data_IF_266080374557
#
_entry.id   IF_266080374557
#
_cell.length_a   1.000
_cell.length_b   1.000
_cell.length_c   1.000
_cell.angle_alpha   90.00
_cell.angle_beta   90.00
_cell.angle_gamma   90.00
#
_symmetry.space_group_name_H-M   'P 1'
#
loop_
_entity.id
_entity.type
_entity.pdbx_description
1 polymer ?
#
# COMPACT_ATOMS: atom_id res chain seq x y z
N UNK A 1 -35.36 14.62 19.25
CA UNK A 1 -35.35 13.39 19.19
C UNK A 1 -35.38 13.30 17.90
N UNK A 2 -35.78 13.40 16.55
CA UNK A 2 -36.19 12.97 15.17
C UNK A 2 -34.91 12.80 14.51
N UNK A 3 -33.71 13.15 14.59
CA UNK A 3 -32.90 13.24 13.85
C UNK A 3 -32.05 11.81 14.01
N UNK A 4 -31.63 11.07 15.07
CA UNK A 4 -31.49 9.95 15.26
C UNK A 4 -32.00 8.37 14.95
N UNK A 5 -33.58 8.13 14.57
CA UNK A 5 -34.31 7.51 13.88
C UNK A 5 -33.88 7.50 12.24
N UNK A 6 -33.40 8.89 11.65
CA UNK A 6 -33.41 9.26 10.48
C UNK A 6 -32.28 8.22 9.63
N UNK A 7 -30.87 8.31 10.38
CA UNK A 7 -29.66 8.14 10.05
C UNK A 7 -29.53 6.35 10.48
N UNK A 8 -30.27 5.76 11.27
CA UNK A 8 -30.40 4.40 11.41
C UNK A 8 -31.58 3.55 10.21
N UNK A 9 -32.19 3.89 10.05
CA UNK A 9 -32.92 4.07 8.58
C UNK A 9 -32.45 3.99 7.71
N UNK A 10 -32.00 4.99 7.30
CA UNK A 10 -30.99 5.26 5.61
C UNK A 10 -30.08 4.17 5.54
N UNK A 11 -29.53 3.74 6.91
CA UNK A 11 -28.33 2.60 6.94
C UNK A 11 -28.95 1.39 6.60
N UNK A 12 -30.12 1.19 6.95
CA UNK A 12 -30.78 -0.27 7.06
C UNK A 12 -31.47 -0.26 5.59
N UNK A 13 -32.10 0.95 4.79
CA UNK A 13 -32.47 0.76 3.62
C UNK A 13 -31.28 0.84 3.14
N UNK A 14 -29.80 1.04 2.60
CA UNK A 14 -29.29 1.39 2.11
C UNK A 14 -28.59 -0.37 2.03
N UNK A 15 -28.38 -1.04 3.45
CA UNK A 15 -27.67 -2.39 3.33
C UNK A 15 -28.87 -3.12 2.56
N UNK A 16 -30.09 -2.98 2.67
CA UNK A 16 -31.18 -3.77 2.13
C UNK A 16 -31.31 -3.48 0.53
N UNK A 17 -30.75 -2.56 0.29
CA UNK A 17 -30.61 -2.19 -1.26
C UNK A 17 -28.92 -3.33 -1.62
N UNK A 18 -27.90 -3.41 -1.04
CA UNK A 18 -27.05 -4.20 -0.73
C UNK A 18 -26.68 -5.69 0.22
N UNK A 19 -27.70 -6.24 0.24
CA UNK A 19 -28.15 -7.24 0.71
C UNK A 19 -27.46 -8.43 0.21
N UNK A 20 -27.57 -8.31 -0.95
CA UNK A 20 -26.14 -9.17 -1.80
C UNK A 20 -24.88 -9.16 -1.35
N UNK A 21 -24.52 -7.96 -1.05
CA UNK A 21 -22.88 -7.78 -0.85
C UNK A 21 -22.64 -8.59 0.56
N UNK A 22 -23.84 -8.01 1.27
CA UNK A 22 -23.90 -8.91 2.98
C UNK A 22 -23.52 -10.10 2.78
N UNK A 23 -24.50 -10.91 1.87
CA UNK A 23 -24.44 -12.57 1.99
C UNK A 23 -23.07 -12.94 1.40
N UNK A 24 -22.75 -12.59 0.25
CA UNK A 24 -21.48 -12.95 -0.75
C UNK A 24 -20.26 -12.51 0.38
N UNK A 25 -20.27 -11.71 1.35
CA UNK A 25 -19.14 -11.41 2.60
C UNK A 25 -19.36 -12.46 3.64
N UNK A 26 -20.56 -11.97 4.23
CA UNK A 26 -20.85 -13.32 5.01
C UNK A 26 -20.44 -14.93 4.60
N UNK A 27 -21.07 -15.24 3.41
CA UNK A 27 -20.69 -16.33 2.94
C UNK A 27 -18.93 -16.90 2.55
N UNK A 28 -18.29 -15.73 2.08
CA UNK A 28 -16.90 -16.03 1.69
C UNK A 28 -16.25 -15.88 3.39
N UNK A 29 -16.47 -15.30 4.45
CA UNK A 29 -16.04 -15.32 5.85
C UNK A 29 -16.16 -16.67 6.17
N UNK A 30 -17.68 -17.39 6.15
CA UNK A 30 -18.02 -18.43 6.47
C UNK A 30 -17.28 -19.88 6.11
N UNK A 31 -16.92 -19.61 4.82
CA UNK A 31 -16.45 -20.59 4.31
C UNK A 31 -14.32 -20.24 4.12
N UNK A 32 -14.29 -18.99 4.64
CA UNK A 32 -13.16 -18.91 5.03
C UNK A 32 -12.37 -18.96 6.44
N UNK A 33 -12.99 -18.97 7.27
CA UNK A 33 -13.00 -19.11 8.82
C UNK A 33 -13.83 -20.19 9.04
N UNK A 34 -14.82 -20.70 9.80
CA UNK A 34 -15.62 -21.51 10.82
C UNK A 34 -15.32 -23.09 9.64
N UNK A 35 -15.93 -23.44 8.71
CA UNK A 35 -15.65 -24.25 7.74
C UNK A 35 -13.89 -24.78 7.76
N UNK A 36 -13.10 -23.85 7.37
CA UNK A 36 -11.84 -24.06 7.07
C UNK A 36 -11.25 -24.17 8.49
N UNK A 37 -11.70 -23.98 10.03
CA UNK A 37 -11.12 -24.41 11.21
C UNK A 37 -12.13 -26.13 11.34
N UNK A 38 -12.92 -26.65 11.19
CA UNK A 38 -13.45 -27.22 10.98
C UNK A 38 -12.94 -28.07 10.34
N UNK A 39 -13.22 -28.40 9.27
CA UNK A 39 -12.04 -29.09 7.92
C UNK A 39 -10.42 -29.72 8.74
N UNK A 40 -10.02 -28.27 8.89
CA UNK A 40 -8.37 -28.79 9.58
C UNK A 40 -8.63 -28.89 10.75
N UNK A 41 -9.36 -28.84 11.60
CA UNK A 41 -9.37 -29.76 13.04
C UNK A 41 -9.85 -31.16 12.63
N UNK A 42 -10.67 -31.86 11.86
CA UNK A 42 -11.26 -33.46 11.34
C UNK A 42 -9.96 -34.22 10.95
N UNK A 43 -8.94 -32.86 9.82
CA UNK A 43 -8.10 -33.98 9.61
C UNK A 43 -7.25 -34.54 10.25
N UNK A 44 -7.13 -35.48 11.20
CA UNK A 44 -5.82 -35.89 12.15
C UNK A 44 -4.50 -36.46 11.31
N UNK A 45 -3.37 -35.71 11.32
CA UNK A 45 -2.28 -36.17 10.25
C UNK A 45 -1.43 -37.49 11.14
N UNK A 46 -1.38 -36.84 12.67
CA UNK A 46 -0.49 -37.71 13.31
C UNK A 46 -1.15 -38.74 14.42
N UNK A 47 -0.69 -39.78 15.16
CA UNK A 47 -1.36 -40.87 15.63
C UNK A 47 -1.13 -40.27 17.38
N UNK A 48 -0.53 -39.29 17.56
CA UNK A 48 -0.08 -38.47 18.60
C UNK A 48 -1.13 -37.35 18.86
N UNK A 49 -1.55 -36.95 19.95
CA UNK A 49 -2.93 -36.09 20.30
C UNK A 49 -1.88 -34.52 19.97
N UNK A 50 -0.74 -35.30 21.19
CA UNK A 50 -0.01 -34.09 21.47
C UNK A 50 0.63 -32.87 20.48
N UNK A 51 1.03 -33.68 19.60
CA UNK A 51 1.44 -33.22 18.34
C UNK A 51 0.83 -33.00 17.58
N UNK A 52 -0.27 -33.27 17.20
CA UNK A 52 -1.49 -32.64 16.47
C UNK A 52 -2.16 -31.31 16.93
N UNK A 53 -2.23 -31.27 18.41
CA UNK A 53 -2.46 -30.28 19.08
C UNK A 53 -1.73 -29.19 18.76
N UNK A 54 -0.32 -29.55 18.76
CA UNK A 54 0.56 -28.14 18.68
C UNK A 54 0.51 -27.84 17.38
N UNK A 55 0.44 -28.72 16.54
CA UNK A 55 0.70 -28.44 14.90
C UNK A 55 -1.11 -27.76 14.67
N UNK A 56 -2.23 -27.81 15.00
CA UNK A 56 -2.93 -27.36 15.01
C UNK A 56 -3.18 -26.02 15.38
N UNK A 57 -2.73 -25.90 16.73
CA UNK A 57 -2.97 -24.62 17.28
C UNK A 57 -1.73 -23.24 16.29
N UNK A 58 -0.72 -24.02 16.24
CA UNK A 58 0.14 -23.09 15.21
C UNK A 58 0.08 -23.02 13.91
N UNK A 59 -1.48 -23.64 13.07
CA UNK A 59 -1.98 -23.34 11.84
C UNK A 59 -3.02 -22.44 12.56
N UNK A 60 -3.61 -22.47 13.15
CA UNK A 60 -4.81 -21.64 13.60
C UNK A 60 -3.74 -20.13 13.81
N UNK A 61 -3.26 -20.15 14.66
CA UNK A 61 -2.53 -18.57 15.06
C UNK A 61 -2.08 -17.89 13.66
N UNK A 62 -2.06 -18.42 12.79
CA UNK A 62 -1.31 -18.23 11.34
C UNK A 62 -2.41 -17.82 10.69
N UNK A 63 -4.23 -18.54 10.43
CA UNK A 63 -5.10 -18.31 10.00
C UNK A 63 -5.73 -17.14 10.38
N UNK A 64 -5.79 -17.14 11.77
CA UNK A 64 -6.61 -15.40 12.31
C UNK A 64 -5.49 -14.58 12.45
N UNK A 65 -4.08 -14.65 12.31
CA UNK A 65 -3.24 -13.56 12.11
C UNK A 65 -2.93 -12.63 11.33
N UNK A 66 -2.11 -11.64 11.06
CA UNK A 66 -2.09 -11.00 10.05
C UNK A 66 -1.45 -11.85 8.39
N UNK A 67 -0.69 -13.11 9.20
CA UNK A 67 0.49 -13.52 8.17
C UNK A 67 -0.59 -14.43 7.09
N UNK A 68 -2.41 -14.24 7.38
CA UNK A 68 -3.19 -15.06 6.08
C UNK A 68 -3.50 -14.32 4.86
N UNK A 69 -2.20 -14.59 3.95
CA UNK A 69 -2.55 -13.92 2.75
C UNK A 69 -3.69 -14.16 2.14
N UNK A 70 -4.38 -15.59 2.24
CA UNK A 70 -5.79 -15.21 1.78
C UNK A 70 -6.56 -14.43 1.93
N UNK A 71 -6.50 -13.96 3.55
CA UNK A 71 -7.81 -12.67 3.93
C UNK A 71 -6.65 -11.71 3.22
N UNK A 72 -5.74 -11.64 3.35
CA UNK A 72 -5.21 -10.63 2.79
C UNK A 72 -5.46 -9.68 0.98
N UNK A 73 -5.85 -11.18 0.51
CA UNK A 73 -6.31 -11.11 -1.10
C UNK A 73 -7.67 -10.30 -0.53
N UNK A 74 -8.51 -10.93 0.00
CA UNK A 74 -9.68 -10.89 -0.29
C UNK A 74 -10.24 -9.57 0.56
N UNK A 75 -9.48 -8.77 1.31
CA UNK A 75 -9.19 -7.20 2.33
C UNK A 75 -9.39 -6.67 1.00
N UNK A 76 -8.41 -7.12 0.06
CA UNK A 76 -8.33 -5.74 -1.46
C UNK A 76 -9.51 -5.60 -2.14
N UNK A 77 -9.87 -7.34 -2.48
CA UNK A 77 -11.05 -7.11 -3.26
C UNK A 77 -12.48 -6.54 -3.07
N UNK A 78 -12.52 -6.91 -1.70
CA UNK A 78 -13.97 -6.55 -0.95
C UNK A 78 -13.81 -5.06 -0.60
N UNK A 79 -12.21 -4.03 -0.16
CA UNK A 79 -12.17 -2.62 -0.32
C UNK A 79 -12.47 -2.22 -1.89
N UNK A 80 -12.08 -2.94 -2.77
CA UNK A 80 -12.57 -2.14 -4.23
C UNK A 80 -13.91 -2.30 -4.60
N UNK A 81 -14.30 -3.48 -4.23
CA UNK A 81 -15.90 -4.36 -4.73
C UNK A 81 -17.01 -3.14 -3.75
N UNK A 82 -16.50 -3.20 -2.41
CA UNK A 82 -17.40 -1.95 -1.44
C UNK A 82 -17.65 -0.81 -1.56
N UNK A 83 -16.57 -0.05 -2.40
CA UNK A 83 -15.98 1.36 -2.40
C UNK A 83 -16.76 1.74 -3.75
N UNK A 84 -16.24 0.62 -4.73
CA UNK A 84 -17.27 0.77 -6.15
C UNK A 84 -18.70 0.80 -5.64
N UNK A 85 -19.18 0.07 -5.07
CA UNK A 85 -20.62 -0.84 -5.75
C UNK A 85 -21.30 0.56 -4.35
N UNK A 86 -20.78 0.92 -2.94
CA UNK A 86 -21.24 1.81 -2.39
C UNK A 86 -21.52 3.21 -2.83
N UNK A 87 -20.89 3.59 -4.18
CA UNK A 87 -20.95 5.10 -4.79
C UNK A 87 -21.29 5.03 -6.16
N UNK A 88 -21.79 3.69 -6.39
CA UNK A 88 -21.79 3.70 -8.26
C UNK A 88 -23.20 4.30 -8.77
N UNK A 89 -24.27 5.01 -7.64
CA UNK A 89 -25.34 5.55 -8.07
C UNK A 89 -24.43 6.96 -8.60
N UNK A 90 -23.22 7.25 -8.45
CA UNK A 90 -22.48 8.92 -9.00
C UNK A 90 -21.98 8.30 -10.45
N UNK A 91 -22.18 7.49 -10.79
CA UNK A 91 -21.75 6.71 -12.40
C UNK A 91 -23.36 7.27 -13.59
N UNK A 92 -24.27 7.35 -13.10
CA UNK A 92 -25.43 7.54 -13.53
C UNK A 92 -26.24 9.40 -13.30
N UNK A 93 -26.40 9.84 -14.26
CA UNK A 93 -27.16 10.99 -14.20
C UNK A 93 -28.33 11.04 -13.25
N UNK A 94 -29.19 9.63 -14.14
CA UNK A 94 -30.53 9.18 -13.58
C UNK A 94 -30.69 8.86 -11.41
N UNK A 95 -29.72 8.25 -11.43
CA UNK A 95 -29.10 8.08 -10.35
C UNK A 95 -28.92 9.11 -9.19
N UNK A 96 -28.31 9.83 -9.44
CA UNK A 96 -27.70 11.19 -8.80
C UNK A 96 -28.84 12.26 -8.85
N UNK A 97 -29.52 12.30 -9.55
CA UNK A 97 -30.53 13.64 -9.66
C UNK A 97 -31.56 12.69 -8.65
N UNK A 98 -32.10 11.29 -8.60
CA UNK A 98 -32.46 10.53 -7.45
C UNK A 98 -31.95 10.86 -6.36
N UNK A 99 -30.54 10.40 -5.97
CA UNK A 99 -30.14 10.52 -4.68
C UNK A 99 -30.10 12.40 -4.06
N UNK A 100 -29.83 12.96 -5.18
CA UNK A 100 -29.36 14.37 -4.99
C UNK A 100 -30.97 15.48 -4.61
N UNK A 101 -32.06 14.87 -4.94
CA UNK A 101 -33.06 15.20 -4.89
C UNK A 101 -34.17 15.06 -3.62
N UNK A 102 -33.25 14.13 -2.67
CA UNK A 102 -34.06 13.60 -0.94
C UNK A 102 -33.99 14.58 -0.74
N UNK A 103 -34.72 15.31 0.24
CA UNK A 103 -33.98 16.56 1.38
C UNK A 103 -33.41 15.64 2.77
N UNK A 104 -31.92 15.47 2.36
CA UNK A 104 -30.72 14.98 3.03
C UNK A 104 -29.72 16.09 2.86
N UNK A 105 -29.00 16.37 3.51
CA UNK A 105 -27.45 16.77 2.88
C UNK A 105 -26.63 15.98 2.58
N UNK A 106 -26.04 16.28 1.63
CA UNK A 106 -25.35 14.95 0.41
C UNK A 106 -23.85 14.38 1.94
N UNK A 107 -23.65 15.19 3.12
CA UNK A 107 -22.32 14.32 3.65
C UNK A 107 -23.26 13.33 4.69
N UNK A 108 -24.53 13.25 4.65
CA UNK A 108 -25.31 12.48 5.69
C UNK A 108 -25.61 11.16 4.53
N UNK A 109 -25.72 11.20 3.43
CA UNK A 109 -25.36 9.92 1.93
C UNK A 109 -24.12 9.58 2.35
N UNK A 110 -23.52 10.55 2.28
CA UNK A 110 -21.77 9.97 2.02
C UNK A 110 -21.52 9.32 2.88
N UNK A 111 -21.84 9.79 4.48
CA UNK A 111 -21.39 9.08 5.43
C UNK A 111 -22.30 7.45 5.88
N UNK A 112 -23.72 7.84 5.48
CA UNK A 112 -24.15 6.65 5.60
C UNK A 112 -23.66 4.74 4.52
N UNK A 113 -23.45 5.67 3.15
CA UNK A 113 -22.79 4.63 2.42
C UNK A 113 -21.66 4.25 2.35
N UNK A 114 -20.41 4.91 3.15
CA UNK A 114 -19.55 4.71 3.16
C UNK A 114 -19.10 4.09 4.71
N UNK A 115 -20.29 4.22 6.07
CA UNK A 115 -20.13 3.52 6.95
C UNK A 115 -20.75 2.10 6.72
N UNK A 116 -21.79 1.90 5.73
CA UNK A 116 -22.23 0.59 5.23
C UNK A 116 -21.33 0.28 4.99
N UNK A 117 -20.54 0.67 3.70
CA UNK A 117 -19.58 -0.16 3.13
C UNK A 117 -18.02 -0.94 4.27
N UNK A 118 -17.90 0.10 5.37
CA UNK A 118 -17.13 -0.72 6.29
C UNK A 118 -17.76 -1.74 6.94
N UNK A 119 -19.34 -1.21 7.69
CA UNK A 119 -19.73 -2.54 8.59
C UNK A 119 -20.15 -4.12 7.57
N UNK A 120 -20.22 -3.81 6.32
CA UNK A 120 -21.02 -4.73 5.51
C UNK A 120 -19.55 -5.75 5.30
N UNK A 121 -17.90 -5.38 5.70
CA UNK A 121 -16.98 -6.12 6.17
C UNK A 121 -16.51 -6.83 7.29
N UNK A 122 -16.49 -5.56 8.00
CA UNK A 122 -16.20 -5.34 9.55
C UNK A 122 -17.11 -6.64 10.16
N UNK A 123 -18.36 -6.24 10.17
CA UNK A 123 -19.25 -7.21 10.76
C UNK A 123 -19.36 -8.98 11.02
N UNK A 124 -19.45 -9.15 9.26
CA UNK A 124 -19.30 -10.60 9.10
C UNK A 124 -17.59 -11.41 9.39
N UNK A 125 -16.65 -10.35 9.15
CA UNK A 125 -15.22 -11.18 9.47
C UNK A 125 -15.40 -11.36 11.08
N UNK A 126 -15.45 -10.33 11.30
CA UNK A 126 -15.49 -10.25 12.89
C UNK A 126 -15.94 -11.64 13.64
N UNK A 127 -17.19 -11.81 13.24
CA UNK A 127 -18.34 -12.78 13.59
C UNK A 127 -17.79 -14.02 13.44
N UNK A 128 -17.03 -14.36 11.87
CA UNK A 128 -16.57 -15.46 11.74
C UNK A 128 -15.72 -16.40 12.51
N UNK A 129 -14.32 -14.84 12.35
CA UNK A 129 -13.16 -15.06 13.00
C UNK A 129 -13.44 -15.72 14.28
N UNK A 130 -13.88 -14.98 15.24
CA UNK A 130 -14.42 -15.15 16.64
C UNK A 130 -14.90 -15.96 16.98
N UNK A 131 -15.86 -17.03 15.98
CA UNK A 131 -16.48 -18.27 15.53
C UNK A 131 -15.38 -18.96 15.56
N UNK A 132 -14.41 -18.98 14.74
CA UNK A 132 -13.55 -19.75 14.41
C UNK A 132 -12.32 -20.27 15.45
N UNK A 133 -12.34 -19.16 16.29
CA UNK A 133 -11.49 -18.93 17.08
C UNK A 133 -11.65 -19.86 18.26
N UNK A 134 -13.57 -19.87 18.30
CA UNK A 134 -14.07 -20.24 19.73
C UNK A 134 -14.12 -22.20 19.35
N UNK A 135 -14.07 -22.31 17.86
CA UNK A 135 -14.22 -23.92 17.56
C UNK A 135 -12.83 -24.09 18.12
N UNK A 136 -11.62 -23.74 17.50
CA UNK A 136 -10.30 -23.94 17.84
C UNK A 136 -10.29 -24.07 19.34
N UNK A 137 -10.69 -23.68 20.21
CA UNK A 137 -10.93 -23.48 21.45
C UNK A 137 -11.63 -24.78 22.11
N UNK A 138 -12.58 -25.49 21.38
CA UNK A 138 -13.00 -26.52 22.02
C UNK A 138 -12.26 -27.81 21.30
N UNK A 139 -11.27 -27.78 20.55
CA UNK A 139 -10.46 -28.52 20.28
C UNK A 139 -8.72 -28.42 20.94
N UNK A 140 -8.90 -27.87 21.88
CA UNK A 140 -7.78 -27.71 23.03
C UNK A 140 -6.95 -26.87 22.94
N UNK A 141 -6.88 -25.80 22.02
CA UNK A 141 -6.08 -24.59 21.60
C UNK A 141 -6.32 -23.50 23.39
N UNK A 142 -5.41 -22.74 23.16
CA UNK A 142 -5.10 -22.23 24.08
C UNK A 142 -6.25 -20.57 23.98
N UNK A 143 -6.66 -20.27 24.87
CA UNK A 143 -8.36 -19.59 24.92
C UNK A 143 -7.29 -17.77 24.30
N UNK A 144 -6.06 -17.67 24.01
CA UNK A 144 -5.33 -16.89 23.58
C UNK A 144 -5.54 -16.20 22.35
N UNK A 145 -6.11 -17.45 21.78
CA UNK A 145 -6.08 -17.33 20.71
C UNK A 145 -7.47 -16.29 19.97
N UNK A 146 -8.34 -15.91 20.89
CA UNK A 146 -9.25 -14.64 20.51
C UNK A 146 -8.35 -13.14 20.60
N UNK A 147 -7.23 -13.18 21.41
CA UNK A 147 -6.50 -11.71 21.45
C UNK A 147 -5.83 -11.84 20.18
N UNK A 148 -5.30 -12.75 18.86
CA UNK A 148 -4.67 -12.65 18.22
C UNK A 148 -5.83 -12.83 17.20
N UNK A 149 -6.92 -13.14 17.13
CA UNK A 149 -7.87 -13.28 15.84
C UNK A 149 -8.46 -11.59 16.15
N UNK A 150 -9.01 -11.05 17.33
CA UNK A 150 -9.31 -9.78 17.24
C UNK A 150 -7.98 -8.50 16.91
N UNK A 151 -6.70 -8.88 16.89
CA UNK A 151 -5.23 -8.07 16.71
C UNK A 151 -5.17 -8.88 15.15
N UNK A 152 -5.37 -9.64 14.72
CA UNK A 152 -5.47 -9.88 13.43
C UNK A 152 -6.64 -9.18 12.38
N UNK A 153 -7.85 -9.28 13.01
CA UNK A 153 -8.86 -8.54 12.53
C UNK A 153 -9.00 -6.83 12.32
N UNK A 154 -8.34 -6.79 13.32
CA UNK A 154 -8.45 -5.16 13.84
C UNK A 154 -7.15 -4.86 12.45
N UNK A 155 -5.77 -5.52 12.29
CA UNK A 155 -5.05 -5.10 11.18
C UNK A 155 -5.66 -5.14 9.92
N UNK A 156 -5.95 -6.15 9.56
CA UNK A 156 -6.76 -6.56 8.13
C UNK A 156 -8.27 -4.96 7.66
N UNK A 157 -8.47 -4.80 9.08
CA UNK A 157 -10.01 -4.04 8.94
C UNK A 157 -9.06 -2.21 9.00
N UNK A 158 -7.87 -2.06 9.52
CA UNK A 158 -7.39 -0.97 9.18
C UNK A 158 -6.95 -0.76 7.67
N UNK A 159 -6.13 -1.87 7.19
CA UNK A 159 -5.56 -1.84 6.02
C UNK A 159 -7.10 -1.34 5.07
N UNK A 160 -7.96 -2.18 5.16
CA UNK A 160 -9.23 -2.39 4.48
C UNK A 160 -9.56 -0.86 4.51
N UNK A 161 -9.74 -0.11 5.62
CA UNK A 161 -9.94 1.26 5.91
C UNK A 161 -9.48 2.22 5.07
N UNK A 162 -7.83 2.22 4.43
CA UNK A 162 -6.82 2.91 4.00
C UNK A 162 -7.62 2.68 2.42
N UNK A 163 -7.45 1.22 2.04
CA UNK A 163 -7.65 1.06 0.54
C UNK A 163 -8.60 1.54 0.13
N UNK A 164 -9.91 1.61 0.95
CA UNK A 164 -11.51 1.44 0.75
C UNK A 164 -11.71 2.69 0.38
N UNK A 165 -10.83 3.59 1.28
CA UNK A 165 -10.55 5.35 1.26
C UNK A 165 -10.32 5.84 0.29
N UNK A 166 -9.21 5.14 -0.35
CA UNK A 166 -8.10 5.76 -1.59
C UNK A 166 -9.49 5.62 -2.86
N UNK A 167 -9.98 4.06 -2.61
CA UNK A 167 -11.15 3.69 -3.60
C UNK A 167 -11.93 4.41 -3.97
N UNK A 168 -12.80 5.31 -3.05
CA UNK A 168 -13.91 6.02 -3.17
C UNK A 168 -13.30 7.22 -3.36
N UNK A 169 -12.02 7.86 -2.57
CA UNK A 169 -11.69 9.42 -3.43
C UNK A 169 -11.76 8.71 -5.09
N UNK A 170 -11.49 7.79 -5.78
CA UNK A 170 -11.34 7.40 -7.10
C UNK A 170 -12.62 7.33 -7.41
N UNK A 171 -13.30 6.66 -6.91
CA UNK A 171 -14.78 6.74 -7.50
C UNK A 171 -15.33 8.38 -7.58
N UNK A 172 -15.27 9.06 -6.32
CA UNK A 172 -15.64 10.43 -6.18
C UNK A 172 -15.31 11.57 -6.50
N UNK A 173 -13.98 10.83 -7.54
CA UNK A 173 -12.96 11.72 -8.66
C UNK A 173 -13.45 11.23 -10.00
N UNK A 174 -14.10 10.90 -10.46
CA UNK A 174 -14.86 9.65 -11.52
C UNK A 174 -16.18 10.13 -11.73
N UNK A 175 -16.78 10.04 -13.45
CA UNK A 175 -18.17 10.26 -13.50
C UNK A 175 -18.51 8.62 -13.90
N UNK A 176 -17.44 7.60 -13.88
CA UNK A 176 -17.69 6.49 -15.17
C UNK A 176 -17.21 5.47 -13.93
N UNK A 177 -17.49 4.15 -14.05
CA UNK A 177 -16.75 3.03 -13.02
C UNK A 177 -15.84 2.51 -13.49
N UNK A 178 -15.25 2.29 -14.87
CA UNK A 178 -14.45 2.03 -15.80
C UNK A 178 -13.17 2.86 -15.41
N UNK A 179 -13.26 4.60 -15.64
CA UNK A 179 -12.68 5.36 -15.21
C UNK A 179 -12.19 5.39 -13.22
N UNK A 180 -13.30 5.48 -12.83
CA UNK A 180 -13.17 5.14 -11.45
C UNK A 180 -12.02 4.09 -11.19
N UNK A 181 -12.19 2.77 -11.38
CA UNK A 181 -11.39 1.58 -11.22
C UNK A 181 -9.84 1.31 -11.66
N UNK A 182 -9.90 2.38 -12.94
CA UNK A 182 -8.37 2.60 -13.76
C UNK A 182 -7.75 4.27 -12.88
N UNK A 183 -8.82 5.25 -12.01
CA UNK A 183 -8.12 5.92 -11.22
C UNK A 183 -7.46 5.12 -9.77
N UNK A 184 -8.47 4.15 -9.51
CA UNK A 184 -7.81 3.04 -8.21
C UNK A 184 -6.55 3.00 -8.65
N UNK A 185 -6.32 2.28 -9.58
CA UNK A 185 -4.71 1.91 -9.93
C UNK A 185 -3.75 2.87 -10.12
N UNK A 186 -4.06 4.47 -10.85
CA UNK A 186 -3.52 5.30 -10.68
C UNK A 186 -3.01 5.37 -8.79
N UNK A 187 -4.01 5.77 -8.66
CA UNK A 187 -3.33 6.20 -6.92
C UNK A 187 -3.03 5.03 -6.14
N UNK A 188 -3.28 3.73 -6.11
CA UNK A 188 -2.30 2.56 -5.82
C UNK A 188 -0.77 2.81 -6.24
N UNK A 189 -0.67 2.77 -7.49
CA UNK A 189 0.37 2.67 -8.25
C UNK A 189 1.47 4.02 -8.63
N UNK A 190 1.13 4.99 -8.47
CA UNK A 190 1.88 6.48 -8.79
C UNK A 190 2.53 6.42 -8.20
N UNK A 191 2.90 6.81 -6.81
CA UNK A 191 3.83 7.26 -6.13
C UNK A 191 4.70 5.95 -5.79
N UNK A 192 4.59 4.62 -5.76
CA UNK A 192 5.55 3.41 -5.93
C UNK A 192 6.09 3.65 -7.41
N UNK A 193 5.99 3.79 -8.42
CA UNK A 193 6.44 3.77 -9.50
C UNK A 193 7.36 4.91 -9.72
N UNK A 194 6.52 6.19 -9.40
CA UNK A 194 7.64 7.62 -9.15
C UNK A 194 9.32 7.35 -8.48
N UNK A 195 8.72 6.45 -7.49
CA UNK A 195 10.29 6.41 -6.29
C UNK A 195 11.10 5.23 -7.18
N UNK A 196 10.08 4.12 -7.65
CA UNK A 196 10.95 2.65 -8.36
C UNK A 196 11.78 3.65 -9.74
N UNK A 197 11.22 4.33 -10.60
CA UNK A 197 11.82 5.37 -11.57
C UNK A 197 12.73 6.37 -10.80
N UNK A 198 12.49 6.76 -9.89
CA UNK A 198 13.77 7.32 -9.52
C UNK A 198 14.86 6.64 -9.41
N UNK A 199 14.74 5.83 -8.46
CA UNK A 199 15.89 4.71 -8.13
C UNK A 199 16.49 4.20 -9.20
N UNK A 200 15.58 3.55 -10.29
CA UNK A 200 16.22 3.70 -11.98
C UNK A 200 17.19 4.34 -12.29
N UNK A 201 16.51 5.67 -12.10
CA UNK A 201 17.56 6.88 -12.78
C UNK A 201 18.89 6.91 -12.15
N UNK A 202 18.61 6.83 -10.80
CA UNK A 202 20.20 6.91 -9.91
C UNK A 202 21.02 5.75 -10.00
N UNK A 203 20.20 5.00 -9.85
CA UNK A 203 20.84 3.79 -9.82
C UNK A 203 21.76 3.51 -11.43
N UNK A 204 21.46 3.67 -12.58
CA UNK A 204 21.85 3.56 -14.48
C UNK A 204 22.27 4.22 -14.79
N UNK A 205 22.02 5.54 -14.15
CA UNK A 205 23.35 7.02 -15.04
C UNK A 205 24.30 7.92 -13.86
N UNK A 206 24.00 7.20 -12.84
CA UNK A 206 25.06 8.23 -11.89
C UNK A 206 26.05 6.65 -11.36
N UNK A 207 27.10 6.79 -11.27
CA UNK A 207 28.41 5.78 -10.95
C UNK A 207 28.42 5.75 -9.48
N UNK A 208 28.62 6.99 -8.92
CA UNK A 208 29.18 7.04 -7.38
C UNK A 208 27.61 6.61 -6.59
N UNK A 209 26.18 5.96 -7.01
CA UNK A 209 25.50 6.23 -6.49
C UNK A 209 25.37 4.78 -5.67
N UNK A 210 24.69 4.92 -4.61
CA UNK A 210 24.63 3.55 -3.50
C UNK A 210 23.11 4.21 -2.65
N UNK A 211 22.20 2.89 -3.13
CA UNK A 211 21.25 2.50 -2.41
C UNK A 211 21.53 1.93 -0.80
N UNK A 212 21.31 2.74 0.69
CA UNK A 212 21.45 2.69 1.53
C UNK A 212 20.57 1.54 2.09
N UNK A 213 19.82 0.62 1.54
CA UNK A 213 18.84 -0.17 1.87
C UNK A 213 17.41 0.19 2.52
N UNK A 214 16.95 1.18 2.58
CA UNK A 214 16.02 1.95 2.62
C UNK A 214 14.55 2.54 1.82
N UNK A 215 15.35 2.31 0.07
CA UNK A 215 14.39 1.80 -0.56
C UNK A 215 13.47 1.44 -0.87
N UNK A 216 13.24 0.10 -0.16
CA UNK A 216 11.72 -0.84 -0.28
C UNK A 216 10.78 0.09 0.67
N UNK A 217 11.82 0.85 2.00
CA UNK A 217 10.10 0.85 3.05
C UNK A 217 10.19 2.33 2.80
N UNK A 218 10.73 3.29 1.77
CA UNK A 218 10.20 4.20 1.63
C UNK A 218 8.75 4.13 0.21
N UNK A 219 9.11 2.83 -0.51
CA UNK A 219 8.17 2.59 -1.60
C UNK A 219 6.99 1.98 -0.51
N UNK A 220 7.28 1.42 0.43
CA UNK A 220 5.72 1.26 1.19
C UNK A 220 5.34 2.26 1.61
N UNK A 221 5.68 3.24 1.86
CA UNK A 221 5.47 4.12 3.13
C UNK A 221 4.23 5.30 1.98
N UNK A 222 4.38 5.05 0.69
CA UNK A 222 3.89 6.23 -0.93
C UNK A 222 2.38 5.64 -0.69
N UNK A 223 2.27 4.71 -0.62
CA UNK A 223 0.72 4.27 -1.49
C UNK A 223 0.49 3.15 -0.30
N UNK A 224 -1.34 3.28 0.32
CA UNK A 224 -1.95 2.15 0.89
C UNK A 224 -1.60 0.97 0.64
N UNK A 225 -1.93 0.43 -0.68
CA UNK A 225 -2.31 -0.86 -1.35
C UNK A 225 -0.32 -1.38 -1.19
N UNK A 226 0.29 -0.37 -1.33
CA UNK A 226 1.84 -1.41 -1.28
C UNK A 226 2.22 -1.41 -0.22
N UNK A 227 2.03 -0.43 1.03
CA UNK A 227 2.33 -0.87 2.47
C UNK A 227 1.95 -2.17 2.92
N UNK A 228 0.29 -2.10 2.52
CA UNK A 228 -0.12 -3.40 2.62
C UNK A 228 0.86 -4.56 2.69
N UNK A 229 0.77 -4.62 1.17
CA UNK A 229 1.79 -5.76 0.13
C UNK A 229 3.48 -6.25 1.02
N UNK A 230 3.63 -4.94 1.31
CA UNK A 230 5.14 -5.09 2.25
C UNK A 230 5.07 -6.17 4.19
N UNK A 231 3.59 -4.63 4.20
CA UNK A 231 3.28 -5.24 5.61
C UNK A 231 3.77 -4.98 6.98
N UNK A 232 3.35 -4.76 7.78
CA UNK A 232 3.72 -4.05 9.11
C UNK A 232 3.66 -4.97 10.36
N UNK A 233 4.45 -4.34 11.47
CA UNK A 233 4.56 -4.98 12.63
C UNK A 233 3.59 -4.06 13.60
N UNK A 234 2.12 -5.11 13.53
CA UNK A 234 1.14 -4.52 14.27
C UNK A 234 1.56 -4.10 15.70
N UNK A 235 2.16 -3.13 16.15
CA UNK A 235 2.59 -2.37 17.52
C UNK A 235 1.41 -1.13 17.21
N UNK A 236 1.40 -0.63 18.69
CA UNK A 236 0.46 0.32 18.44
C UNK A 236 0.22 1.25 17.79
N UNK A 237 1.99 2.01 17.61
CA UNK A 237 2.28 3.21 16.53
C UNK A 237 1.39 2.83 14.97
N UNK A 238 1.93 1.64 14.81
CA UNK A 238 1.45 1.05 13.64
C UNK A 238 -0.18 1.50 13.44
N UNK A 239 -0.82 0.82 14.21
CA UNK A 239 -2.47 0.81 14.09
C UNK A 239 -3.07 2.50 14.62
N UNK A 240 -2.13 3.24 15.01
CA UNK A 240 -2.54 4.98 15.43
C UNK A 240 -2.17 5.88 13.78
N UNK A 241 -1.06 5.25 13.15
CA UNK A 241 -0.72 6.20 12.44
C UNK A 241 -1.51 5.51 10.97
N UNK A 242 -1.61 4.23 10.72
CA UNK A 242 -2.61 3.50 9.78
C UNK A 242 -4.05 3.97 9.86
N UNK A 243 -5.00 3.79 11.24
CA UNK A 243 -6.10 4.58 11.37
C UNK A 243 -6.36 6.24 10.90
N UNK A 244 -5.30 6.78 11.78
CA UNK A 244 -4.69 8.37 11.18
C UNK A 244 -4.97 8.75 9.67
N UNK A 245 -4.29 7.98 8.96
CA UNK A 245 -3.65 7.86 7.72
C UNK A 245 -5.46 7.68 7.38
N UNK A 246 -6.15 6.39 7.02
CA UNK A 246 -7.29 6.20 7.03
C UNK A 246 -8.56 7.20 7.19
N UNK A 247 -8.84 7.85 8.56
CA UNK A 247 -9.25 8.47 8.64
C UNK A 247 -9.26 10.24 7.49
N UNK A 248 -7.85 10.50 7.87
CA UNK A 248 -7.51 11.59 6.43
C UNK A 248 -7.87 11.08 5.50
N UNK A 249 -8.25 10.20 4.79
CA UNK A 249 -8.34 10.05 3.46
C UNK A 249 -9.89 9.80 3.46
N UNK A 250 -10.38 9.79 4.60
CA UNK A 250 -12.28 9.30 4.81
C UNK A 250 -13.02 11.06 4.81
N UNK A 251 -11.83 11.57 5.77
CA UNK A 251 -12.03 13.30 5.70
C UNK A 251 -12.05 13.85 3.81
N UNK A 252 -11.06 13.30 3.50
CA UNK A 252 -10.48 14.20 1.85
C UNK A 252 -11.77 13.69 1.02
N UNK A 253 -11.56 12.08 1.08
CA UNK A 253 -13.30 11.39 0.30
C UNK A 253 -14.39 12.24 0.32
N UNK A 254 -14.78 12.97 1.51
CA UNK A 254 -16.17 13.38 1.71
C UNK A 254 -16.13 14.68 1.81
N UNK A 255 -14.77 15.76 1.58
CA UNK A 255 -14.77 17.14 1.42
C UNK A 255 -14.76 16.89 -0.42
N UNK A 256 -13.92 15.40 -0.81
CA UNK A 256 -14.62 16.02 -2.50
C UNK A 256 -15.85 15.73 -3.18
N UNK A 257 -16.66 14.97 -2.13
CA UNK A 257 -17.72 14.91 -1.91
C UNK A 257 -18.54 15.83 -2.50
N UNK A 258 -18.44 16.57 -1.10
CA UNK A 258 -18.99 17.71 -0.93
C UNK A 258 -19.19 18.63 -1.83
N UNK A 259 -17.81 18.85 -3.05
CA UNK A 259 -17.61 19.51 -3.70
C UNK A 259 -18.11 19.42 -5.13
N UNK A 260 -18.24 17.93 -5.50
CA UNK A 260 -18.64 17.40 -6.57
C UNK A 260 -19.72 17.62 -7.07
N UNK A 261 -19.70 17.95 -8.29
CA UNK A 261 -20.74 18.84 -8.97
C UNK A 261 -21.93 17.59 -9.69
N UNK A 262 -23.32 18.39 -9.45
CA UNK A 262 -24.23 16.37 -9.77
C UNK A 262 -24.25 16.20 -11.84
N UNK A 263 -23.69 17.08 -12.31
CA UNK A 263 -23.58 17.39 -13.81
C UNK A 263 -21.90 16.46 -14.23
N UNK A 264 -21.39 16.31 -13.45
CA UNK A 264 -20.23 15.32 -13.92
C UNK A 264 -20.56 13.44 -13.54
N UNK A 265 -21.56 13.09 -13.50
CA UNK A 265 -22.30 11.67 -13.85
C UNK A 265 -21.96 11.39 -15.15
N UNK A 266 -21.75 10.31 -15.12
CA UNK A 266 -21.23 10.04 -16.82
C UNK A 266 -20.65 10.33 -17.59
N UNK A 267 -19.15 11.40 -16.95
CA UNK A 267 -18.29 11.93 -17.53
C UNK A 267 -16.39 11.49 -17.03
N UNK A 268 -15.86 11.24 -17.63
CA UNK A 268 -14.34 10.66 -17.33
C UNK A 268 -13.97 10.79 -15.55
N UNK A 269 -14.27 12.31 -15.79
CA UNK A 269 -13.49 13.02 -14.48
C UNK A 269 -14.39 13.84 -14.10
N UNK A 270 -14.84 14.36 -12.64
CA UNK A 270 -15.34 15.07 -12.14
C UNK A 270 -15.26 16.44 -12.19
N UNK A 271 -13.76 16.22 -11.63
CA UNK A 271 -13.42 17.99 -11.62
C UNK A 271 -12.28 18.49 -12.77
N UNK A 272 -12.70 19.84 -12.90
CA UNK A 272 -11.69 19.82 -14.69
C UNK A 272 -10.53 20.28 -14.31
N UNK A 273 -10.41 20.78 -13.17
CA UNK A 273 -9.11 21.18 -12.54
C UNK A 273 -8.08 19.95 -13.05
N UNK A 274 -8.62 18.48 -11.91
CA UNK A 274 -7.68 17.60 -12.04
C UNK A 274 -7.17 16.79 -13.19
N UNK A 275 -7.76 16.97 -14.04
CA UNK A 275 -7.79 16.59 -15.90
C UNK A 275 -6.46 16.81 -16.18
N UNK A 276 -6.40 18.37 -16.17
CA UNK A 276 -4.53 18.19 -16.70
C UNK A 276 -3.70 17.81 -15.57
N UNK A 277 -3.92 17.95 -14.36
CA UNK A 277 -2.72 17.32 -13.37
C UNK A 277 -2.55 15.96 -13.38
N UNK A 278 -3.34 15.60 -13.69
CA UNK A 278 -3.24 13.65 -13.79
C UNK A 278 -3.03 13.08 -14.96
N UNK A 279 -3.18 13.94 -16.51
CA UNK A 279 -2.90 13.65 -17.31
C UNK A 279 -0.85 14.07 -17.60
N UNK A 280 -0.62 15.02 -17.13
CA UNK A 280 0.80 15.75 -17.07
C UNK A 280 1.79 14.47 -15.95
N UNK A 281 0.91 14.19 -15.47
CA UNK A 281 1.45 13.00 -13.79
C UNK A 281 1.96 12.07 -14.88
N UNK A 282 0.81 11.50 -15.17
CA UNK A 282 0.87 10.01 -15.78
C UNK A 282 2.01 9.79 -17.44
N UNK A 283 1.70 10.91 -18.00
CA UNK A 283 2.46 10.99 -19.56
C UNK A 283 3.86 11.37 -18.89
N UNK A 284 4.07 12.13 -18.04
CA UNK A 284 5.57 12.20 -17.53
C UNK A 284 6.14 10.71 -17.04
N UNK A 285 5.52 10.34 -16.48
CA UNK A 285 6.05 8.98 -15.72
C UNK A 285 6.16 8.04 -16.97
N UNK A 286 5.06 7.60 -17.42
CA UNK A 286 5.47 6.53 -18.90
C UNK A 286 6.42 7.17 -19.84
N UNK A 287 6.53 8.77 -20.06
CA UNK A 287 7.65 8.46 -20.90
C UNK A 287 9.29 8.69 -20.15
N UNK A 288 9.37 8.87 -19.14
CA UNK A 288 10.88 8.22 -18.69
C UNK A 288 10.90 6.91 -17.75
N UNK A 289 9.67 5.94 -17.87
CA UNK A 289 9.33 4.97 -17.88
C UNK A 289 10.24 4.13 -18.86
N UNK A 290 9.41 4.57 -19.90
CA UNK A 290 9.82 4.14 -21.27
C UNK A 290 11.26 4.42 -21.98
N UNK A 291 11.91 5.91 -21.34
CA UNK A 291 13.27 5.82 -21.79
C UNK A 291 14.21 4.54 -20.70
N UNK A 292 13.57 4.72 -19.65
CA UNK A 292 14.52 3.21 -18.77
C UNK A 292 14.45 2.05 -19.28
N UNK A 293 13.33 1.99 -19.66
CA UNK A 293 13.00 0.46 -20.27
C UNK A 293 13.77 0.26 -21.17
N UNK A 294 13.75 0.93 -22.54
CA UNK A 294 14.36 0.73 -24.04
C UNK A 294 16.20 1.02 -23.39
N UNK A 295 16.21 1.34 -22.81
CA UNK A 295 17.59 1.54 -22.30
C UNK A 295 18.33 0.49 -21.39
N UNK A 296 17.50 -0.03 -20.76
CA UNK A 296 17.70 -1.17 -19.68
C UNK A 296 18.03 -2.75 -21.10
N UNK A 297 16.93 -2.60 -22.09
CA UNK A 297 17.26 -3.77 -23.11
C UNK A 297 18.50 -3.16 -23.94
N UNK A 298 19.18 -1.78 -24.31
CA UNK A 298 19.73 -2.17 -25.49
C UNK A 298 21.11 -1.33 -25.37
N UNK A 299 21.44 -0.72 -23.84
CA UNK A 299 22.43 -0.03 -23.51
C UNK A 299 22.38 1.73 -24.56
N UNK A 300 21.93 1.99 -24.97
CA UNK A 300 22.35 2.80 -25.74
C UNK A 300 21.59 4.11 -25.52
N UNK A 301 21.29 5.56 -25.93
CA UNK A 301 20.73 6.52 -25.89
C UNK A 301 19.89 6.80 -27.00
N UNK A 302 19.79 6.15 -27.91
CA UNK A 302 18.91 6.44 -29.28
C UNK A 302 17.35 5.70 -28.63
N UNK A 303 17.95 4.30 -27.86
CA UNK A 303 16.63 3.69 -27.51
C UNK A 303 16.31 4.40 -25.99
N UNK A 304 16.78 4.83 -25.62
CA UNK A 304 16.43 5.86 -24.65
C UNK A 304 15.57 7.15 -24.97
N UNK A 305 16.03 7.32 -25.81
CA UNK A 305 14.97 9.12 -26.59
C UNK A 305 13.13 8.10 -27.24
N UNK A 306 14.01 7.28 -27.93
CA UNK A 306 13.04 6.36 -28.44
C UNK A 306 11.85 5.97 -27.44
N UNK A 307 11.65 5.18 -26.73
CA UNK A 307 11.37 5.04 -25.24
C UNK A 307 10.55 6.34 -24.91
N UNK A 308 11.90 7.09 -24.67
CA UNK A 308 10.72 8.54 -23.96
C UNK A 308 9.48 8.82 -25.27
N UNK A 309 9.75 8.89 -26.25
CA UNK A 309 8.84 8.93 -27.48
C UNK A 309 8.00 8.40 -27.30
N UNK A 310 8.44 7.17 -27.15
CA UNK A 310 6.83 6.26 -27.50
C UNK A 310 5.98 6.29 -26.56
N UNK A 311 6.82 6.08 -25.07
CA UNK A 311 6.02 6.24 -23.72
C UNK A 311 5.28 7.42 -23.45
N UNK A 312 6.01 8.91 -24.00
CA UNK A 312 5.14 9.96 -23.82
C UNK A 312 3.49 9.57 -24.96
N UNK A 313 4.23 9.61 -26.63
CA UNK A 313 3.06 9.54 -26.77
C UNK A 313 1.75 8.35 -26.80
N UNK A 314 2.11 7.27 -26.33
CA UNK A 314 1.18 6.03 -26.33
C UNK A 314 0.14 6.74 -24.92
N UNK A 315 0.99 7.19 -23.89
CA UNK A 315 0.67 7.35 -22.70
C UNK A 315 -0.33 8.81 -22.81
N UNK A 316 0.31 9.55 -23.88
CA UNK A 316 -1.37 10.74 -24.15
C UNK A 316 -1.99 10.87 -24.93
N UNK A 317 -2.17 9.08 -26.01
CA UNK A 317 -3.11 8.82 -26.43
C UNK A 317 -4.39 8.29 -26.05
N UNK A 318 -3.42 7.35 -24.55
CA UNK A 318 -4.71 6.32 -24.00
C UNK A 318 -5.34 7.03 -23.30
N UNK A 319 -4.60 8.14 -22.34
CA UNK A 319 -5.48 9.74 -21.64
C UNK A 319 -6.76 10.45 -21.98
N UNK A 320 -6.31 10.73 -23.57
CA UNK A 320 -7.11 11.55 -24.55
C UNK A 320 -8.60 10.28 -24.78
N UNK A 321 -8.13 9.11 -25.26
CA UNK A 321 -9.25 8.30 -25.45
C UNK A 321 -10.28 8.08 -24.14
N UNK A 322 -9.63 8.03 -22.84
CA UNK A 322 -10.23 7.64 -21.84
C UNK A 322 -10.81 8.86 -21.57
N UNK A 323 -10.35 9.89 -21.74
CA UNK A 323 -11.12 11.59 -21.23
C UNK A 323 -12.13 12.10 -22.08
N UNK A 324 -12.39 11.68 -23.21
CA UNK A 324 -13.36 12.10 -24.25
C UNK A 324 -14.32 10.87 -24.68
N UNK A 325 -13.86 10.09 -24.07
CA UNK A 325 -14.23 8.38 -24.71
C UNK A 325 -14.55 8.88 -26.04
N UNK A 326 -13.57 8.78 -26.79
CA UNK A 326 -13.40 9.44 -28.40
C UNK A 326 -12.44 8.95 -29.06
N UNK A 327 -12.04 8.11 -30.26
CA UNK A 327 -10.56 7.62 -30.61
C UNK A 327 -10.54 9.18 -31.70
N UNK A 328 -10.91 9.76 -32.11
CA UNK A 328 -11.17 10.83 -33.35
C UNK A 328 -10.04 12.00 -32.24
N UNK A 329 -10.05 12.14 -30.84
CA UNK A 329 -9.92 12.99 -30.02
C UNK A 329 -8.37 12.58 -29.47
N UNK A 330 -7.43 12.15 -29.84
CA UNK A 330 -6.30 11.25 -29.76
C UNK A 330 -5.17 12.57 -29.66
N UNK A 331 -5.32 13.73 -29.77
CA UNK A 331 -4.27 14.79 -30.71
C UNK A 331 -4.33 16.07 -29.71
N UNK A 332 -6.16 16.08 -29.08
CA UNK A 332 -7.14 17.33 -29.01
C UNK A 332 -5.98 18.07 -28.12
N UNK A 333 -5.13 17.64 -27.19
CA UNK A 333 -4.29 18.14 -26.24
C UNK A 333 -2.44 18.46 -26.22
N UNK A 334 -2.41 18.31 -27.83
CA UNK A 334 -1.26 17.87 -28.26
C UNK A 334 0.04 18.62 -27.73
N UNK A 335 -0.66 20.58 -27.45
CA UNK A 335 1.02 20.91 -26.35
C UNK A 335 1.14 20.71 -25.49
N UNK A 336 0.18 20.23 -24.36
CA UNK A 336 0.71 19.21 -22.93
C UNK A 336 1.53 17.86 -23.53
N UNK A 337 1.25 17.51 -24.53
CA UNK A 337 2.28 16.53 -24.91
C UNK A 337 3.40 16.77 -25.22
N UNK A 338 3.38 17.57 -26.27
CA UNK A 338 5.18 18.59 -26.41
C UNK A 338 5.65 18.92 -25.14
N UNK A 339 4.26 19.78 -24.14
CA UNK A 339 5.39 20.36 -22.84
C UNK A 339 5.97 19.15 -22.05
N UNK A 340 5.35 17.72 -21.79
CA UNK A 340 5.99 16.92 -21.05
C UNK A 340 6.94 16.06 -22.00
N UNK A 341 6.83 15.73 -22.89
CA UNK A 341 8.25 15.45 -23.64
C UNK A 341 9.42 16.13 -23.42
N UNK A 342 8.95 17.73 -23.82
CA UNK A 342 10.45 18.43 -23.38
C UNK A 342 10.67 18.56 -22.15
N UNK A 343 10.08 18.50 -21.11
CA UNK A 343 9.92 17.94 -19.21
C UNK A 343 11.15 16.80 -19.13
N UNK A 344 10.03 16.02 -19.50
CA UNK A 344 10.57 14.49 -19.59
C UNK A 344 12.28 14.64 -20.23
N UNK A 345 12.30 15.18 -21.46
CA UNK A 345 13.57 15.01 -22.08
C UNK A 345 14.87 15.75 -21.38
N UNK A 346 14.26 16.97 -21.04
CA UNK A 346 15.33 17.45 -20.03
C UNK A 346 15.60 17.20 -18.73
N UNK A 347 14.41 16.13 -18.21
CA UNK A 347 15.17 15.36 -16.81
C UNK A 347 16.10 13.96 -17.57
N UNK A 348 15.97 13.06 -18.85
CA UNK A 348 16.61 12.63 -18.79
C UNK A 348 18.24 12.89 -19.37
N UNK A 349 18.09 14.45 -19.68
CA UNK A 349 19.71 15.29 -20.37
C UNK A 349 20.11 15.12 -18.84
N UNK A 350 19.83 15.70 -17.91
CA UNK A 350 20.12 16.22 -16.12
C UNK A 350 21.08 14.85 -15.75
N UNK A 351 20.10 13.40 -15.80
CA UNK A 351 20.71 12.52 -15.77
C UNK A 351 21.77 11.69 -16.33
N UNK A 352 21.64 11.93 -17.23
CA UNK A 352 22.69 11.26 -18.43
C UNK A 352 23.76 11.75 -18.79
N UNK A 353 23.67 13.53 -18.23
CA UNK A 353 24.66 14.19 -18.64
C UNK A 353 25.32 14.93 -17.23
N UNK A 354 25.20 14.03 -16.32
CA UNK A 354 25.32 14.71 -15.07
C UNK A 354 25.21 16.12 -14.68
N UNK A 355 24.63 17.32 -15.44
CA UNK A 355 24.39 17.92 -15.54
C UNK A 355 24.27 18.72 -14.00
N UNK A 356 24.52 18.34 -12.98
CA UNK A 356 24.09 18.67 -11.44
C UNK A 356 25.39 18.39 -11.21
N UNK A 357 26.29 18.02 -11.43
CA UNK A 357 27.88 17.55 -10.67
C UNK A 357 27.97 16.51 -9.71
N UNK A 358 26.53 15.27 -9.92
CA UNK A 358 26.52 14.61 -8.66
C UNK A 358 27.65 13.89 -8.75
N UNK A 359 28.04 12.58 -9.41
CA UNK A 359 29.21 12.10 -10.11
C UNK A 359 30.84 12.99 -9.74
N UNK A 360 30.24 14.38 -10.36
CA UNK A 360 31.72 15.00 -10.10
C UNK A 360 32.02 15.28 -8.98
N UNK A 361 31.16 15.26 -7.76
CA UNK A 361 31.04 16.25 -6.24
C UNK A 361 31.91 15.21 -5.63
N UNK A 362 33.69 15.95 -5.41
CA UNK A 362 34.57 15.46 -4.09
C UNK A 362 34.16 16.31 -2.76
N UNK A 363 33.54 15.60 -1.59
CA UNK A 363 33.36 16.08 -0.16
C UNK A 363 34.22 16.80 0.17
N UNK A 364 34.65 17.82 1.04
CA UNK A 364 35.78 18.26 1.85
C UNK A 364 36.41 17.23 2.73
N UNK A 365 37.64 17.10 2.97
CA UNK A 365 38.16 16.80 4.02
C UNK A 365 37.15 16.45 5.71
N UNK A 366 37.20 18.28 5.91
CA UNK A 366 36.75 18.36 6.70
C UNK A 366 34.91 17.74 7.30
N UNK A 367 34.77 17.63 5.88
CA UNK A 367 32.92 16.79 5.85
C UNK A 367 33.14 15.13 6.33
N UNK A 368 33.99 14.53 5.85
CA UNK A 368 34.08 13.53 5.73
C UNK A 368 34.06 12.36 7.03
N UNK A 369 33.21 12.20 7.81
CA UNK A 369 33.36 11.56 8.90
C UNK A 369 33.90 10.07 9.39
N UNK A 370 34.01 9.50 7.85
CA UNK A 370 34.47 8.30 8.19
C UNK A 370 34.52 7.45 6.25
N UNK A 371 35.33 6.51 5.69
CA UNK A 371 35.26 5.99 4.68
C UNK A 371 35.85 4.40 5.00
N UNK A 372 34.69 3.48 4.15
CA UNK A 372 34.95 2.11 4.34
C UNK A 372 35.20 1.66 3.02
N UNK A 373 35.86 0.92 2.78
CA UNK A 373 36.01 -0.11 1.06
C UNK A 373 34.92 -1.62 1.26
N UNK A 374 34.10 -1.40 0.21
CA UNK A 374 33.57 -2.55 0.31
C UNK A 374 34.49 -3.31 -1.22
N UNK A 375 34.84 -4.67 -0.67
CA UNK A 375 35.03 -5.37 -2.07
C UNK A 375 34.31 -6.37 -2.12
N UNK A 376 33.23 -6.94 -3.05
CA UNK A 376 32.43 -7.74 -3.31
C UNK A 376 33.19 -9.22 -3.51
N UNK A 377 32.54 -10.39 -3.03
CA UNK A 377 33.91 -11.16 -3.10
C UNK A 377 34.99 -11.17 -2.22
N UNK A 378 35.93 -10.18 -1.43
CA UNK A 378 36.53 -10.41 -0.27
C UNK A 378 35.77 -10.19 0.91
N UNK A 379 35.10 -9.46 0.92
CA UNK A 379 33.60 -9.41 2.31
C UNK A 379 32.47 -10.13 2.26
N UNK A 380 32.26 -10.87 1.80
CA UNK A 380 31.07 -11.36 1.90
C UNK A 380 31.29 -12.84 2.10
N UNK A 381 32.26 -13.12 2.69
CA UNK A 381 32.70 -14.49 3.09
C UNK A 381 33.03 -14.28 5.02
N UNK A 382 32.99 -13.50 5.20
CA UNK A 382 33.01 -13.05 6.33
C UNK A 382 31.76 -12.25 7.23
N UNK A 383 30.21 -12.43 8.03
CA UNK A 383 29.76 -11.42 8.40
C UNK A 383 30.83 -10.76 9.18
N UNK A 384 30.65 -9.35 9.02
CA UNK A 384 31.66 -8.41 10.27
C UNK A 384 30.89 -8.03 11.11
N UNK A 385 29.28 -8.62 11.12
CA UNK A 385 28.49 -7.91 12.07
C UNK A 385 27.57 -7.10 11.81
N UNK A 386 26.37 -6.61 12.34
CA UNK A 386 25.82 -5.33 11.99
C UNK A 386 26.38 -3.53 13.54
N UNK A 387 27.09 -2.86 13.00
CA UNK A 387 27.79 -2.14 14.51
C UNK A 387 26.76 -1.80 15.06
N UNK A 388 26.46 -2.75 16.06
CA UNK A 388 25.93 -2.14 17.29
C UNK A 388 26.46 -1.41 18.13
N UNK A 389 25.85 -0.61 18.90
CA UNK A 389 26.12 0.26 19.71
C UNK A 389 26.99 0.04 20.83
N UNK A 390 28.12 0.29 20.94
CA UNK A 390 28.81 -0.11 22.23
C UNK A 390 28.96 0.01 23.28
N UNK A 391 28.30 -1.18 24.31
CA UNK A 391 27.70 -1.40 25.65
C UNK A 391 29.42 -1.48 26.03
N UNK A 392 29.56 -1.18 27.38
CA UNK A 392 30.64 -1.30 28.62
C UNK A 392 30.82 -2.45 29.15
N UNK A 393 31.24 -3.19 29.61
CA UNK A 393 31.40 -4.45 29.31
C UNK A 393 30.27 -4.55 31.62
N UNK A 394 30.06 -3.43 32.08
CA UNK A 394 29.49 -4.10 33.41
C UNK A 394 28.07 -4.32 33.55
N UNK A 395 27.19 -4.50 32.63
CA UNK A 395 25.77 -4.97 32.79
C UNK A 395 25.74 -6.20 32.20
N UNK A 396 24.84 -7.27 33.15
CA UNK A 396 24.81 -8.74 33.53
C UNK A 396 24.19 -9.60 32.00
N UNK A 397 25.29 -10.17 31.78
CA UNK A 397 25.18 -10.58 29.66
C UNK A 397 23.33 -11.34 29.92
N UNK A 398 23.00 -11.99 31.30
CA UNK A 398 21.72 -12.25 31.32
C UNK A 398 20.30 -11.20 31.22
N UNK A 399 20.71 -9.76 30.85
CA UNK A 399 19.63 -9.01 31.00
C UNK A 399 19.43 -8.60 29.25
N UNK A 400 20.68 -8.82 28.82
CA UNK A 400 21.10 -8.65 26.99
C UNK A 400 20.13 -9.21 26.67
N UNK A 401 20.64 -11.01 26.59
CA UNK A 401 20.00 -11.99 26.37
C UNK A 401 18.02 -11.61 26.56
N UNK A 402 17.47 -11.50 27.94
CA UNK A 402 15.93 -11.09 27.76
C UNK A 402 15.64 -10.13 27.07
N UNK A 403 16.12 -8.85 26.81
CA UNK A 403 15.97 -7.68 25.68
C UNK A 403 15.87 -7.86 24.55
N UNK A 404 16.64 -8.85 24.08
CA UNK A 404 16.77 -9.44 22.61
C UNK A 404 15.94 -9.46 22.39
N UNK A 405 15.46 -10.65 23.45
CA UNK A 405 14.17 -11.48 22.46
C UNK A 405 12.79 -11.42 22.99
N UNK A 406 12.76 -9.69 23.48
CA UNK A 406 11.09 -9.06 23.68
C UNK A 406 11.32 -7.63 22.80
N UNK A 407 12.33 -7.85 21.92
CA UNK A 407 12.27 -6.32 20.81
C UNK A 407 12.25 -5.30 21.67
N UNK A 408 12.75 -5.02 22.63
CA UNK A 408 12.65 -3.51 23.34
C UNK A 408 14.10 -2.48 22.47
N UNK A 409 13.88 -1.28 21.80
CA UNK A 409 14.13 -0.26 21.34
C UNK A 409 15.69 0.04 20.88
N UNK A 410 15.25 0.99 19.93
CA UNK A 410 16.43 1.61 19.39
C UNK A 410 16.94 2.66 20.63
N UNK A 411 17.90 3.29 20.13
CA UNK A 411 18.77 4.58 21.31
C UNK A 411 19.31 5.58 20.17
N UNK A 412 19.59 6.61 20.77
CA UNK A 412 19.69 7.29 19.65
C UNK A 412 21.57 8.16 19.83
N UNK A 413 22.94 8.12 18.96
CA UNK A 413 23.53 8.81 18.88
C UNK A 413 24.20 9.06 19.78
N UNK A 414 25.77 8.32 19.14
CA UNK A 414 27.36 8.55 19.60
C UNK A 414 28.23 7.88 18.68
N UNK A 415 29.03 8.35 18.16
CA UNK A 415 29.48 7.70 17.25
C UNK A 415 30.73 6.44 16.90
N UNK A 416 30.66 5.85 16.59
CA UNK A 416 31.52 4.24 16.32
C UNK A 416 32.93 4.47 16.30
N UNK A 417 33.60 4.01 16.72
CA UNK A 417 34.95 3.79 16.78
C UNK A 417 34.91 1.84 16.74
N UNK A 418 35.51 1.54 15.71
CA UNK A 418 36.75 0.23 15.58
C UNK A 418 37.46 0.03 16.33
N UNK A 419 37.62 -0.49 17.81
CA UNK A 419 39.15 -1.31 18.03
C UNK A 419 39.81 -2.09 17.27
N UNK A 420 40.35 -2.06 16.52
CA UNK A 420 40.98 -3.85 16.19
C UNK A 420 41.72 -4.49 16.99
N UNK A 421 41.12 -5.32 16.64
CA UNK A 421 41.21 -6.95 17.52
C UNK A 421 42.83 -6.82 17.03
N UNK A 422 43.96 -7.02 17.66
CA UNK A 422 45.12 -6.83 17.81
C UNK A 422 45.77 -8.39 17.06
N UNK A 423 46.34 -8.31 15.91
CA UNK A 423 47.01 -9.63 15.24
C UNK A 423 47.78 -10.26 15.91
N UNK A 424 47.94 -10.41 17.79
CA UNK A 424 48.54 -11.07 18.49
C UNK A 424 48.02 -12.39 18.60
N UNK A 425 46.34 -12.55 18.51
CA UNK A 425 45.31 -12.92 19.35
C UNK A 425 45.25 -14.47 18.95
N UNK A 426 45.77 -14.73 17.44
CA UNK A 426 45.35 -15.87 16.26
C UNK A 426 46.87 -16.59 16.36
N UNK A 427 47.77 -16.82 17.32
CA UNK A 427 49.38 -17.17 16.88
C UNK A 427 49.44 -18.27 18.98
N UNK A 428 48.01 -18.62 18.75
CA UNK A 428 48.46 -19.97 19.61
C UNK A 428 47.14 -21.03 19.43
N UNK A 429 47.66 -22.12 18.33
CA UNK A 429 47.41 -23.44 19.01
C UNK A 429 48.43 -23.79 17.80
N UNK A 430 49.35 -24.72 17.96
CA UNK A 430 50.62 -25.79 17.85
C UNK A 430 50.03 -26.85 18.54
#
# INVERSE_FOLDING_TARGET
MTLKNWFSKFMIEDTKRRLWAVALVTLLFFFSFPVATVFVAGTRYSQDRIEWLRSFSRIMLTFVSKQNLWVAFIIVVLAIVCGVSGFSYLDSKKKVDFYHSIPIKREKIFAVNYLNGILIVAAPYFINVMISAAVAVTQGVSPAIFGEAFKGWAYFMTYYLMIYATVVIAVVMTGNLIVGLLGTGVFFFYGPMVLLLTEGYFSTWFYSYYDSGQFIEHVGNVSPFINYCIGGTPTWTFFASHLAAGLILSVIALLLYRKRPSEAAGKAMAFSISKPIIRILIVMLSALGGALFFWGMRGNIGWAVFGLITGCLIAHCVIEIIYNFDFKKLFSHYKQMIGCFVVSLIVLCVFRYDLVGFDRYIPKESQVASAAVSISDLDDWLDYGELAPFHKPEEDYEELILNQWLGVEQFPGRPFMWESESRDDHLSEK
#
